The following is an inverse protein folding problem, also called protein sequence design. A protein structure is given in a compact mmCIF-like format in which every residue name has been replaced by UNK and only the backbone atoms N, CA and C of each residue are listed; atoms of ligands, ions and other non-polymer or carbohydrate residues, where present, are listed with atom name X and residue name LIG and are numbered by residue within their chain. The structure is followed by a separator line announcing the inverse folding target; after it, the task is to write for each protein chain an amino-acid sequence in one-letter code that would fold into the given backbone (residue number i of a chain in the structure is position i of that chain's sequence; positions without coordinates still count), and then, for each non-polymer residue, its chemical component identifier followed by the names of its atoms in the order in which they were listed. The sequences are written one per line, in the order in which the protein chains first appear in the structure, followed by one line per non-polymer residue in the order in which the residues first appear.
data_IF_502011535860
#
_entry.id   IF_502011535860
#
_cell.length_a   1.000
_cell.length_b   1.000
_cell.length_c   1.000
_cell.angle_alpha   90.00
_cell.angle_beta   90.00
_cell.angle_gamma   90.00
#
_symmetry.space_group_name_H-M   'P 1'
#
loop_
_entity.id
_entity.type
_entity.pdbx_description
1 polymer ?
#
# COMPACT_ATOMS: atom_id res chain seq x y z
N UNK A 1 -33.23 119.60 -11.56
CA UNK A 1 -32.14 120.10 -12.79
C UNK A 1 -32.72 118.71 -13.23
N UNK A 2 -33.63 118.84 -14.41
CA UNK A 2 -34.70 118.03 -14.90
C UNK A 2 -33.94 117.04 -16.48
N UNK A 3 -33.34 115.92 -16.19
CA UNK A 3 -32.97 115.19 -16.60
C UNK A 3 -33.74 114.59 -18.06
N UNK A 4 -33.84 115.24 -19.47
CA UNK A 4 -34.66 114.89 -20.46
C UNK A 4 -35.13 113.77 -20.70
N UNK A 5 -36.26 113.17 -20.91
CA UNK A 5 -36.96 111.78 -21.30
C UNK A 5 -36.05 111.72 -22.38
N UNK A 6 -35.60 111.74 -23.15
CA UNK A 6 -34.84 111.02 -23.77
C UNK A 6 -33.71 110.86 -23.26
N UNK A 7 -33.13 110.63 -22.21
CA UNK A 7 -31.77 110.42 -21.33
C UNK A 7 -31.93 108.97 -20.31
N UNK A 8 -33.63 109.26 -19.84
CA UNK A 8 -34.34 107.56 -19.37
C UNK A 8 -34.59 106.27 -20.25
N UNK A 9 -35.26 107.27 -21.11
CA UNK A 9 -35.21 105.83 -22.05
C UNK A 9 -34.20 104.83 -22.55
N UNK A 10 -32.66 105.96 -22.71
CA UNK A 10 -31.64 105.79 -23.24
C UNK A 10 -31.12 104.45 -21.99
N UNK A 11 -31.27 105.27 -20.73
CA UNK A 11 -30.78 104.52 -19.34
C UNK A 11 -31.94 103.04 -18.99
N UNK A 12 -32.71 102.74 -19.81
CA UNK A 12 -33.47 101.60 -19.54
C UNK A 12 -33.37 100.83 -21.03
N UNK A 13 -33.05 101.33 -22.06
CA UNK A 13 -32.63 100.58 -23.36
C UNK A 13 -31.30 99.81 -22.94
N UNK A 14 -30.69 100.77 -22.02
CA UNK A 14 -28.94 100.31 -22.19
C UNK A 14 -29.13 98.85 -20.83
N UNK A 15 -30.15 99.43 -19.64
CA UNK A 15 -30.11 98.22 -18.67
C UNK A 15 -30.69 96.98 -19.22
N UNK A 16 -31.67 96.97 -20.62
CA UNK A 16 -32.98 96.10 -20.81
C UNK A 16 -31.68 95.19 -21.59
N UNK A 17 -30.35 95.96 -22.73
CA UNK A 17 -29.68 94.68 -23.34
C UNK A 17 -28.86 94.33 -22.29
N UNK A 18 -28.12 94.65 -21.38
CA UNK A 18 -27.49 94.30 -20.36
C UNK A 18 -27.89 93.39 -19.57
N UNK A 19 -29.45 93.26 -19.57
CA UNK A 19 -30.24 92.30 -18.48
C UNK A 19 -30.10 91.23 -19.55
N UNK A 20 -30.60 91.47 -20.89
CA UNK A 20 -30.54 90.36 -22.13
C UNK A 20 -29.26 90.03 -22.55
N UNK A 21 -28.25 90.76 -22.23
CA UNK A 21 -26.99 89.83 -22.54
C UNK A 21 -26.14 88.96 -21.04
N UNK A 22 -26.65 89.09 -20.10
CA UNK A 22 -26.77 88.56 -19.03
C UNK A 22 -27.35 87.20 -19.00
N UNK A 23 -28.46 87.54 -19.78
CA UNK A 23 -29.29 86.26 -19.32
C UNK A 23 -29.05 85.20 -20.55
N UNK A 24 -28.72 86.01 -22.00
CA UNK A 24 -28.25 85.20 -22.96
C UNK A 24 -26.72 84.59 -22.34
N UNK A 25 -26.10 84.78 -21.74
CA UNK A 25 -24.68 84.29 -21.32
C UNK A 25 -25.20 83.32 -19.94
N UNK A 26 -25.86 83.68 -19.25
CA UNK A 26 -26.25 82.44 -18.67
C UNK A 26 -26.86 80.96 -18.81
N UNK A 27 -27.56 81.36 -20.02
CA UNK A 27 -28.53 80.46 -20.98
C UNK A 27 -27.56 79.54 -21.41
N UNK A 28 -26.43 80.30 -22.26
CA UNK A 28 -25.19 79.67 -22.81
C UNK A 28 -24.36 78.42 -21.40
N UNK A 29 -24.50 79.29 -20.80
CA UNK A 29 -23.52 78.50 -19.73
C UNK A 29 -24.47 77.23 -19.41
N UNK A 30 -25.87 77.46 -18.90
CA UNK A 30 -26.34 76.55 -18.72
C UNK A 30 -26.24 75.29 -19.99
N UNK A 31 -26.50 75.80 -20.77
CA UNK A 31 -26.59 74.91 -22.39
C UNK A 31 -25.61 73.84 -22.41
N UNK A 32 -24.21 74.52 -22.19
CA UNK A 32 -22.94 74.20 -22.06
C UNK A 32 -22.73 73.31 -21.27
N UNK A 33 -23.13 73.28 -20.12
CA UNK A 33 -22.91 72.33 -19.08
C UNK A 33 -24.07 71.38 -19.13
N UNK A 34 -25.20 71.82 -19.84
CA UNK A 34 -26.21 70.05 -19.76
C UNK A 34 -25.71 69.80 -21.06
N UNK A 35 -24.95 69.83 -22.09
CA UNK A 35 -24.31 69.40 -23.23
C UNK A 35 -22.94 68.59 -22.54
N UNK A 36 -22.64 68.81 -21.79
CA UNK A 36 -20.79 68.06 -21.37
C UNK A 36 -21.51 67.03 -20.40
N UNK A 37 -22.63 67.54 -19.48
CA UNK A 37 -23.27 66.47 -18.30
C UNK A 37 -23.93 65.26 -19.47
N UNK A 38 -24.67 65.27 -20.51
CA UNK A 38 -25.18 64.49 -21.33
C UNK A 38 -24.11 64.13 -22.20
N UNK A 39 -23.02 64.51 -22.31
CA UNK A 39 -21.64 63.49 -23.01
C UNK A 39 -21.34 62.47 -21.74
N UNK A 40 -21.03 63.13 -20.23
CA UNK A 40 -20.68 62.35 -19.69
C UNK A 40 -21.33 60.94 -19.12
N UNK A 41 -22.45 61.44 -19.13
CA UNK A 41 -23.90 60.50 -18.99
C UNK A 41 -23.49 59.51 -20.02
N UNK A 42 -23.61 59.66 -21.11
CA UNK A 42 -23.51 58.45 -22.42
C UNK A 42 -22.55 58.05 -22.53
N UNK A 43 -21.33 58.50 -21.91
CA UNK A 43 -19.83 57.93 -21.84
C UNK A 43 -19.67 56.71 -21.11
N UNK A 44 -20.53 57.35 -19.73
CA UNK A 44 -20.56 55.98 -18.38
C UNK A 44 -21.09 54.98 -19.30
N UNK A 45 -22.65 55.27 -20.07
CA UNK A 45 -23.65 54.74 -20.56
C UNK A 45 -22.86 53.31 -21.41
N UNK A 46 -21.96 53.95 -22.23
CA UNK A 46 -21.01 53.22 -23.02
C UNK A 46 -20.11 52.32 -21.99
N UNK A 47 -19.50 52.79 -20.98
CA UNK A 47 -18.94 51.82 -20.40
C UNK A 47 -19.29 51.53 -19.65
N UNK A 48 -20.34 51.04 -19.00
CA UNK A 48 -21.32 50.50 -18.32
C UNK A 48 -21.96 49.18 -19.00
N UNK A 49 -22.59 49.82 -20.53
CA UNK A 49 -22.53 48.32 -21.71
C UNK A 49 -21.67 47.74 -22.18
N UNK A 50 -20.05 48.31 -22.30
CA UNK A 50 -18.87 47.50 -22.49
C UNK A 50 -18.58 46.34 -21.11
N UNK A 51 -19.02 47.11 -19.69
CA UNK A 51 -18.69 46.20 -18.45
C UNK A 51 -19.64 45.09 -18.59
N UNK A 52 -21.05 45.31 -18.67
CA UNK A 52 -21.91 44.27 -18.56
C UNK A 52 -21.89 43.38 -19.81
N UNK A 53 -21.49 43.52 -21.12
CA UNK A 53 -20.80 43.03 -22.04
C UNK A 53 -19.72 41.79 -21.61
N UNK A 54 -18.86 42.23 -20.98
CA UNK A 54 -17.71 42.09 -20.70
C UNK A 54 -17.33 40.93 -19.29
N UNK A 55 -18.47 41.36 -18.74
CA UNK A 55 -19.53 40.31 -17.51
C UNK A 55 -20.04 39.28 -18.02
N UNK A 56 -21.28 39.27 -18.97
CA UNK A 56 -21.84 38.36 -19.76
C UNK A 56 -20.98 37.31 -20.26
N UNK A 57 -19.58 37.62 -20.71
CA UNK A 57 -18.94 36.77 -21.72
C UNK A 57 -18.21 36.27 -20.74
N UNK A 58 -17.87 36.46 -19.76
CA UNK A 58 -17.24 36.03 -18.41
C UNK A 58 -17.93 34.63 -17.97
N UNK A 59 -19.21 35.25 -17.36
CA UNK A 59 -20.16 34.03 -17.20
C UNK A 59 -20.39 33.08 -17.85
N UNK A 60 -20.91 33.25 -19.27
CA UNK A 60 -20.80 32.01 -20.23
C UNK A 60 -19.24 31.42 -20.09
N UNK A 61 -18.06 31.84 -20.04
CA UNK A 61 -17.43 31.34 -20.04
C UNK A 61 -17.16 30.58 -18.95
N UNK A 62 -17.25 31.41 -17.53
CA UNK A 62 -17.03 30.08 -16.76
C UNK A 62 -18.26 29.03 -16.55
N UNK A 63 -19.58 29.42 -16.94
CA UNK A 63 -20.66 28.65 -16.77
C UNK A 63 -20.39 27.22 -17.89
N UNK A 64 -19.42 27.84 -19.22
CA UNK A 64 -19.11 26.74 -19.98
C UNK A 64 -18.28 25.99 -19.56
N UNK A 65 -16.78 26.22 -18.83
CA UNK A 65 -15.84 25.95 -17.84
C UNK A 65 -16.54 24.73 -16.53
N UNK A 66 -17.96 25.27 -15.90
CA UNK A 66 -18.53 24.43 -14.67
C UNK A 66 -19.07 23.37 -15.20
N UNK A 67 -19.76 23.97 -16.55
CA UNK A 67 -20.28 22.74 -17.73
C UNK A 67 -18.96 20.98 -17.81
N UNK A 68 -17.92 21.88 -18.36
CA UNK A 68 -17.20 20.92 -18.79
C UNK A 68 -16.34 20.36 -17.54
N UNK A 69 -15.86 21.01 -16.42
CA UNK A 69 -15.98 20.33 -15.50
C UNK A 69 -16.99 19.29 -14.42
N UNK A 70 -18.37 19.48 -14.86
CA UNK A 70 -19.51 18.68 -14.01
C UNK A 70 -19.66 17.45 -14.88
N UNK A 71 -19.31 17.57 -16.49
CA UNK A 71 -19.26 16.72 -17.33
C UNK A 71 -18.42 15.55 -17.57
N UNK A 72 -16.94 15.85 -16.92
CA UNK A 72 -16.33 15.08 -16.48
C UNK A 72 -16.54 14.97 -15.06
N UNK A 73 -17.58 13.92 -14.86
CA UNK A 73 -17.65 13.29 -13.34
C UNK A 73 -16.35 13.04 -12.41
N UNK A 74 -15.28 13.67 -12.71
CA UNK A 74 -14.08 13.56 -11.75
C UNK A 74 -14.11 12.49 -10.68
N UNK A 75 -15.25 12.79 -9.82
CA UNK A 75 -15.58 12.13 -8.41
C UNK A 75 -15.91 10.94 -8.80
N UNK A 76 -16.92 10.46 -9.67
CA UNK A 76 -17.49 9.46 -10.14
C UNK A 76 -16.14 8.18 -10.92
N UNK A 77 -15.05 9.18 -11.77
CA UNK A 77 -14.40 8.16 -12.56
C UNK A 77 -13.19 7.77 -11.20
N UNK A 78 -13.02 9.07 -10.22
CA UNK A 78 -11.74 9.00 -9.27
C UNK A 78 -12.41 7.60 -8.38
N UNK A 79 -13.34 7.07 -7.65
CA UNK A 79 -14.51 6.15 -7.00
C UNK A 79 -14.15 5.15 -7.74
N UNK A 80 -14.37 5.09 -9.17
CA UNK A 80 -14.63 3.79 -10.01
C UNK A 80 -12.88 3.28 -10.11
N UNK A 81 -11.89 4.29 -10.18
CA UNK A 81 -10.38 4.45 -10.29
C UNK A 81 -10.22 3.97 -8.73
N UNK A 82 -10.40 3.98 -7.78
CA UNK A 82 -10.26 3.73 -6.50
C UNK A 82 -10.09 2.48 -6.25
N UNK A 83 -11.86 1.98 -6.31
CA UNK A 83 -11.75 0.41 -6.23
C UNK A 83 -11.49 -0.13 -7.63
N UNK A 84 -11.27 0.08 -8.67
CA UNK A 84 -10.47 -1.13 -9.57
C UNK A 84 -8.88 -0.47 -8.75
N UNK A 85 -8.49 0.42 -8.20
CA UNK A 85 -6.93 0.09 -7.81
C UNK A 85 -7.04 -1.08 -6.50
N UNK A 86 -8.04 -0.80 -5.55
CA UNK A 86 -8.15 -1.86 -4.55
C UNK A 86 -8.28 -3.03 -5.21
N UNK A 87 -9.14 -3.43 -5.93
CA UNK A 87 -9.16 -4.74 -6.87
C UNK A 87 -7.74 -5.15 -6.92
N UNK A 88 -7.49 -4.52 -8.07
CA UNK A 88 -5.84 -4.64 -8.21
C UNK A 88 -5.01 -5.60 -7.29
N UNK A 89 -5.20 -3.99 -6.33
CA UNK A 89 -3.95 -4.40 -5.55
C UNK A 89 -4.15 -5.98 -4.42
N UNK A 90 -5.03 -5.86 -4.08
CA UNK A 90 -5.88 -7.05 -3.34
C UNK A 90 -5.93 -8.50 -4.25
N UNK A 91 -6.59 -8.60 -5.09
CA UNK A 91 -6.06 -9.89 -6.27
C UNK A 91 -4.52 -10.20 -6.67
N UNK A 92 -3.93 -9.05 -6.74
CA UNK A 92 -2.63 -9.52 -6.86
C UNK A 92 -1.30 -10.09 -5.92
N UNK A 93 -1.82 -9.57 -4.56
CA UNK A 93 -1.13 -9.71 -3.36
C UNK A 93 -2.11 -11.42 -3.33
N UNK A 94 -3.65 -11.54 -3.46
CA UNK A 94 -4.20 -13.13 -2.93
C UNK A 94 -3.15 -13.98 -3.97
N UNK A 95 -3.03 -13.44 -5.49
CA UNK A 95 -2.46 -14.67 -6.19
C UNK A 95 -0.96 -14.64 -5.68
N UNK A 96 0.04 -13.93 -4.98
CA UNK A 96 1.33 -14.25 -4.76
C UNK A 96 1.04 -15.22 -3.50
N UNK A 97 0.09 -14.89 -2.83
CA UNK A 97 -0.15 -16.13 -1.60
C UNK A 97 -0.49 -17.42 -1.99
N UNK A 98 -1.43 -17.63 -2.38
CA UNK A 98 -2.05 -18.50 -3.19
C UNK A 98 -0.78 -19.59 -3.46
N UNK A 99 0.08 -18.89 -4.52
CA UNK A 99 1.05 -19.38 -5.35
C UNK A 99 2.30 -19.70 -4.35
N UNK A 100 2.28 -19.07 -3.55
CA UNK A 100 3.47 -19.67 -2.03
C UNK A 100 2.92 -20.78 -1.53
N UNK A 101 1.76 -20.74 -1.39
CA UNK A 101 0.80 -21.81 -0.70
C UNK A 101 0.49 -23.32 -1.16
N UNK A 102 0.56 -22.78 -2.81
CA UNK A 102 0.97 -23.92 -3.32
C UNK A 102 2.58 -24.47 -3.73
N UNK A 103 3.60 -23.71 -3.28
CA UNK A 103 5.04 -24.39 -3.69
C UNK A 103 5.11 -25.13 -2.55
N UNK A 104 4.66 -24.14 -0.87
CA UNK A 104 4.59 -24.94 -0.24
C UNK A 104 3.86 -26.38 -0.07
N UNK A 105 3.01 -26.44 -0.54
CA UNK A 105 2.27 -27.94 -0.93
C UNK A 105 3.00 -28.94 -1.21
N UNK A 106 3.28 -28.13 -2.91
CA UNK A 106 3.95 -29.08 -3.18
C UNK A 106 5.65 -29.78 -2.79
N UNK A 107 6.19 -29.40 -1.37
CA UNK A 107 7.04 -29.61 -0.76
C UNK A 107 6.38 -31.23 -0.16
N UNK A 108 5.31 -31.51 -0.04
CA UNK A 108 4.65 -32.74 0.71
C UNK A 108 4.13 -33.54 -0.05
N UNK A 109 3.80 -33.35 -1.10
CA UNK A 109 3.20 -33.38 -2.35
C UNK A 109 3.27 -33.64 -3.87
N UNK A 110 3.35 -34.82 -4.91
CA UNK A 110 3.62 -34.11 -5.91
C UNK A 110 1.94 -34.15 -7.04
N UNK A 111 0.84 -34.27 -6.14
CA UNK A 111 -0.26 -34.37 -6.66
C UNK A 111 -0.53 -33.04 -6.70
N UNK A 112 -0.48 -32.18 -7.38
CA UNK A 112 -0.50 -30.47 -7.66
C UNK A 112 -1.21 -30.23 -8.61
N UNK A 113 -1.28 -31.00 -9.68
CA UNK A 113 -1.99 -30.69 -11.29
C UNK A 113 -2.87 -29.51 -11.32
N UNK A 114 -3.98 -30.23 -10.50
CA UNK A 114 -5.37 -29.71 -9.86
C UNK A 114 -5.47 -28.15 -9.87
N UNK A 115 -4.62 -28.21 -8.74
CA UNK A 115 -4.43 -26.44 -8.53
C UNK A 115 -3.47 -25.44 -9.41
N UNK A 116 -2.77 -26.26 -9.87
CA UNK A 116 -2.12 -25.82 -10.90
C UNK A 116 -2.82 -24.74 -12.10
N UNK A 117 -4.04 -26.27 -12.26
CA UNK A 117 -4.95 -25.68 -13.45
C UNK A 117 -5.35 -24.02 -12.56
N UNK A 118 -6.22 -24.40 -11.57
CA UNK A 118 -6.86 -23.35 -10.75
C UNK A 118 -6.16 -21.98 -10.85
N UNK A 119 -4.92 -21.79 -10.15
CA UNK A 119 -3.89 -20.57 -10.49
C UNK A 119 -3.67 -20.29 -11.89
N UNK A 120 -3.37 -21.01 -12.79
CA UNK A 120 -3.47 -20.82 -14.36
C UNK A 120 -4.66 -19.75 -15.03
N UNK A 121 -5.63 -20.48 -14.05
CA UNK A 121 -6.68 -19.77 -14.62
C UNK A 121 -7.23 -18.51 -13.91
N UNK A 122 -6.80 -17.90 -12.69
CA UNK A 122 -7.02 -16.95 -12.06
C UNK A 122 -5.85 -15.90 -12.92
N UNK A 123 -4.69 -16.32 -13.33
CA UNK A 123 -4.00 -15.73 -13.78
C UNK A 123 -4.06 -15.32 -15.22
N UNK A 124 -5.16 -16.16 -15.92
CA UNK A 124 -5.54 -15.67 -17.11
C UNK A 124 -6.81 -14.53 -16.87
N UNK A 125 -7.93 -14.91 -15.98
CA UNK A 125 -8.87 -13.61 -14.95
C UNK A 125 -8.29 -12.69 -14.86
N UNK A 126 -7.16 -12.56 -14.07
CA UNK A 126 -6.11 -11.26 -14.12
C UNK A 126 -5.38 -10.64 -15.26
N UNK A 127 -5.11 -11.33 -16.72
CA UNK A 127 -4.86 -10.71 -17.62
C UNK A 127 -6.11 -10.19 -18.21
N UNK A 128 -6.77 -10.62 -18.43
CA UNK A 128 -8.36 -9.87 -18.93
C UNK A 128 -8.56 -8.98 -17.80
N UNK A 129 -8.35 -8.47 -17.06
CA UNK A 129 -8.65 -7.44 -15.63
C UNK A 129 -10.02 -7.91 -15.18
N UNK A 130 -10.64 -9.22 -15.02
CA UNK A 130 -11.45 -9.64 -14.60
C UNK A 130 -11.32 -10.00 -12.89
N UNK A 131 -11.41 -9.13 -11.81
CA UNK A 131 -10.62 -9.30 -10.57
C UNK A 131 -11.83 -9.74 -10.22
N UNK A 132 -12.86 -9.91 -10.40
CA UNK A 132 -13.83 -10.86 -9.64
C UNK A 132 -13.87 -12.50 -9.47
N UNK A 133 -13.89 -13.08 -10.69
CA UNK A 133 -13.34 -14.25 -11.38
C UNK A 133 -11.92 -14.56 -10.35
N UNK A 134 -11.14 -13.56 -10.72
CA UNK A 134 -10.02 -14.29 -10.21
C UNK A 134 -10.03 -14.15 -8.71
N UNK A 135 -10.55 -13.30 -8.38
CA UNK A 135 -10.76 -13.67 -6.26
C UNK A 135 -11.45 -14.44 -6.15
N UNK A 136 -12.56 -14.97 -6.80
CA UNK A 136 -13.24 -16.03 -6.75
C UNK A 136 -12.23 -17.75 -6.86
N UNK A 137 -11.39 -17.95 -8.06
CA UNK A 137 -11.02 -19.15 -8.54
C UNK A 137 -9.66 -18.86 -7.61
N UNK A 138 -9.65 -17.73 -6.91
CA UNK A 138 -8.03 -18.04 -5.94
C UNK A 138 -8.59 -18.34 -4.60
N UNK A 139 -9.43 -17.92 -4.20
CA UNK A 139 -10.24 -18.02 -2.78
C UNK A 139 -10.44 -20.25 -2.94
N UNK A 140 -11.28 -20.91 -4.01
CA UNK A 140 -11.29 -21.92 -4.30
C UNK A 140 -10.31 -22.70 -4.44
N UNK A 141 -9.16 -22.28 -4.81
CA UNK A 141 -7.74 -22.93 -4.53
C UNK A 141 -7.09 -22.86 -3.47
N UNK A 142 -7.25 -21.80 -2.38
CA UNK A 142 -6.85 -21.45 -0.93
C UNK A 142 -7.44 -22.51 -0.33
N UNK A 143 -8.77 -22.95 -0.47
CA UNK A 143 -9.56 -24.01 0.04
C UNK A 143 -9.18 -25.39 -0.33
N UNK A 144 -9.28 -25.50 -1.47
CA UNK A 144 -8.78 -26.70 -2.24
C UNK A 144 -7.43 -27.42 -1.30
N UNK A 145 -6.14 -26.27 -1.51
CA UNK A 145 -5.34 -26.44 -0.95
C UNK A 145 -5.27 -26.86 0.72
N UNK A 146 -6.17 -26.01 1.11
CA UNK A 146 -6.15 -26.53 2.86
C UNK A 146 -6.50 -28.03 2.69
N UNK A 147 -8.01 -27.85 2.62
CA UNK A 147 -8.74 -29.59 2.59
C UNK A 147 -7.41 -30.47 1.73
N UNK A 148 -6.46 -30.23 0.95
CA UNK A 148 -5.57 -31.76 0.54
C UNK A 148 -4.37 -31.54 1.85
N UNK A 149 -3.83 -30.35 2.68
CA UNK A 149 -3.14 -30.79 3.56
C UNK A 149 -3.93 -31.11 5.14
N UNK A 150 -4.78 -30.89 5.22
CA UNK A 150 -5.47 -31.83 5.99
C UNK A 150 -5.73 -32.80 6.13
N UNK A 151 -5.88 -33.52 4.77
CA UNK A 151 -5.56 -34.60 4.10
C UNK A 151 -4.44 -35.47 4.06
N UNK A 152 -3.38 -34.84 3.67
CA UNK A 152 -1.89 -35.40 4.34
C UNK A 152 -1.62 -34.92 5.83
N UNK A 153 -2.49 -34.41 6.14
CA UNK A 153 -2.14 -34.22 7.76
C UNK A 153 -2.72 -35.49 8.51
N UNK A 154 -3.88 -36.00 7.93
CA UNK A 154 -4.37 -37.33 8.45
C UNK A 154 -4.32 -38.58 8.19
N UNK A 155 -3.96 -38.36 6.71
CA UNK A 155 -2.63 -39.60 6.36
C UNK A 155 -1.54 -39.93 7.29
N UNK A 156 -0.64 -38.51 7.91
CA UNK A 156 0.58 -39.06 8.45
C UNK A 156 0.07 -39.73 9.62
N UNK A 157 -0.61 -39.19 10.32
CA UNK A 157 -1.84 -39.81 11.39
C UNK A 157 -1.56 -41.13 11.53
N UNK A 158 -2.23 -41.40 10.25
CA UNK A 158 -2.62 -43.30 10.15
C UNK A 158 -1.75 -43.87 9.75
N UNK A 159 -0.53 -43.50 8.95
CA UNK A 159 0.81 -44.22 8.18
C UNK A 159 1.90 -44.72 9.77
N UNK A 160 1.46 -43.77 10.76
CA UNK A 160 2.51 -44.38 11.94
C UNK A 160 2.79 -46.09 11.83
N UNK A 161 3.57 -47.18 11.86
CA UNK A 161 3.88 -48.55 11.68
C UNK A 161 3.24 -49.04 13.60
N UNK A 162 2.60 -49.66 13.34
CA UNK A 162 2.30 -50.71 14.58
C UNK A 162 3.04 -50.88 15.19
N UNK A 163 4.41 -51.55 15.27
CA UNK A 163 5.40 -51.83 15.85
C UNK A 163 6.57 -50.57 16.60
N UNK A 164 5.69 -49.09 16.33
CA UNK A 164 6.90 -48.02 17.40
C UNK A 164 5.75 -48.03 18.34
N UNK A 165 6.73 -47.86 19.38
CA UNK A 165 5.79 -48.09 20.61
C UNK A 165 4.99 -46.43 20.83
N UNK A 166 4.12 -46.78 21.91
CA UNK A 166 3.23 -45.37 21.91
C UNK A 166 4.34 -45.12 23.61
N UNK A 167 5.00 -43.80 23.55
CA UNK A 167 5.91 -43.07 24.75
C UNK A 167 5.55 -41.79 24.43
N UNK A 168 5.21 -40.66 25.47
CA UNK A 168 5.38 -39.48 26.27
C UNK A 168 6.33 -39.15 26.57
N UNK A 169 6.85 -39.78 27.21
CA UNK A 169 8.40 -39.62 27.97
C UNK A 169 9.30 -39.39 27.10
N UNK A 170 10.33 -38.58 26.91
CA UNK A 170 12.00 -38.31 25.82
C UNK A 170 12.37 -39.55 25.77
N UNK A 171 13.39 -40.28 25.44
CA UNK A 171 14.81 -41.01 25.70
C UNK A 171 15.49 -40.40 27.03
N UNK A 172 15.95 -41.38 27.00
CA UNK A 172 17.45 -41.12 28.66
C UNK A 172 18.35 -40.02 27.98
N UNK A 173 18.92 -41.39 26.58
CA UNK A 173 20.13 -40.81 26.18
C UNK A 173 20.00 -40.93 24.11
N UNK A 174 20.46 -40.54 23.59
CA UNK A 174 20.32 -40.97 22.34
C UNK A 174 19.03 -41.07 21.06
N UNK A 175 19.30 -41.29 20.18
CA UNK A 175 18.02 -41.43 19.20
C UNK A 175 16.90 -42.31 19.76
N UNK A 176 15.75 -42.05 19.43
CA UNK A 176 14.46 -42.60 19.57
C UNK A 176 13.48 -42.44 18.49
N UNK A 177 12.75 -43.24 18.03
CA UNK A 177 11.74 -42.94 17.40
C UNK A 177 10.35 -43.23 17.84
N UNK A 178 9.49 -42.93 18.45
CA UNK A 178 8.09 -42.92 19.01
C UNK A 178 6.88 -42.48 18.54
N UNK A 179 6.00 -43.14 18.83
CA UNK A 179 4.51 -42.66 18.85
C UNK A 179 4.56 -41.50 20.23
N UNK A 180 4.05 -40.05 20.19
CA UNK A 180 3.12 -39.83 20.90
C UNK A 180 1.86 -39.62 20.90
N UNK A 181 0.75 -39.73 22.02
CA UNK A 181 -0.19 -39.55 22.01
C UNK A 181 -0.51 -38.08 22.51
N UNK A 182 -1.69 -37.35 22.29
CA UNK A 182 -1.78 -36.08 22.55
C UNK A 182 -3.55 -36.14 22.52
N UNK A 183 -4.19 -35.07 22.98
CA UNK A 183 -5.32 -34.74 22.94
C UNK A 183 -6.35 -34.81 21.48
N UNK A 184 -5.32 -34.64 20.77
CA UNK A 184 -5.54 -34.36 19.56
C UNK A 184 -5.36 -35.53 18.17
N UNK A 185 -4.60 -36.49 18.82
CA UNK A 185 -4.34 -37.63 18.00
C UNK A 185 -2.61 -38.15 18.18
N UNK A 186 -2.45 -39.26 17.07
CA UNK A 186 -0.87 -39.59 17.96
C UNK A 186 0.07 -39.11 16.52
N UNK A 187 1.25 -38.88 16.80
CA UNK A 187 2.47 -38.57 16.15
C UNK A 187 3.64 -39.51 15.89
N UNK A 188 4.11 -40.02 14.93
CA UNK A 188 5.35 -39.97 14.94
C UNK A 188 6.50 -38.94 15.52
N UNK A 189 7.18 -39.12 16.62
CA UNK A 189 8.21 -38.21 16.51
C UNK A 189 9.88 -38.85 16.54
N UNK A 190 10.49 -38.20 16.47
CA UNK A 190 12.10 -38.94 15.95
C UNK A 190 12.57 -37.58 17.12
N UNK A 191 13.06 -38.42 18.30
CA UNK A 191 13.82 -37.34 19.66
C UNK A 191 15.51 -38.08 19.15
N UNK A 192 15.81 -36.87 20.06
CA UNK A 192 17.49 -37.07 19.94
C UNK A 192 17.48 -36.50 21.85
N UNK A 193 17.98 -37.03 22.75
CA UNK A 193 18.53 -36.82 24.07
C UNK A 193 19.82 -36.90 24.24
N UNK A 194 20.26 -35.84 24.56
CA UNK A 194 22.14 -35.86 25.25
C UNK A 194 22.21 -35.24 26.32
N UNK A 195 22.84 -35.21 27.15
CA UNK A 195 23.18 -34.98 28.62
C UNK A 195 24.28 -33.28 28.27
N UNK A 196 23.61 -32.25 28.31
CA UNK A 196 24.47 -31.00 28.09
C UNK A 196 25.98 -31.42 28.94
N UNK A 197 26.47 -32.06 30.24
CA UNK A 197 27.61 -32.23 30.59
C UNK A 197 28.36 -33.07 29.55
N UNK A 198 28.09 -33.45 28.83
CA UNK A 198 28.76 -34.08 27.93
C UNK A 198 28.64 -34.32 26.34
N UNK A 199 27.57 -33.03 26.06
CA UNK A 199 27.21 -32.61 24.85
C UNK A 199 27.36 -31.31 24.50
N UNK A 200 28.12 -30.96 23.46
CA UNK A 200 28.33 -29.41 23.29
C UNK A 200 27.04 -28.50 21.94
N UNK A 201 26.40 -28.03 22.99
CA UNK A 201 25.79 -27.68 21.24
C UNK A 201 25.59 -26.30 20.45
N UNK A 202 26.36 -26.72 19.02
CA UNK A 202 26.96 -25.53 18.27
C UNK A 202 25.76 -24.65 17.45
N UNK A 203 25.74 -23.94 17.11
CA UNK A 203 24.47 -22.99 16.69
C UNK A 203 25.85 -22.43 15.08
N UNK A 204 25.36 -23.11 13.84
CA UNK A 204 26.16 -22.85 12.89
C UNK A 204 25.87 -21.60 11.65
N UNK A 205 25.87 -21.22 10.89
CA UNK A 205 25.41 -20.08 9.98
C UNK A 205 26.38 -20.62 8.13
N UNK A 206 25.77 -20.80 7.43
CA UNK A 206 26.37 -21.03 6.22
C UNK A 206 27.05 -19.15 5.97
N UNK A 207 26.61 -18.84 6.11
CA UNK A 207 27.56 -17.06 6.10
C UNK A 207 28.38 -17.17 7.28
N UNK A 208 29.67 -16.07 6.82
CA UNK A 208 30.53 -15.73 8.03
C UNK A 208 30.07 -14.46 8.82
N UNK A 209 28.63 -13.68 8.53
CA UNK A 209 28.60 -12.62 8.95
C UNK A 209 27.13 -12.38 8.65
N UNK A 210 26.08 -10.95 8.75
CA UNK A 210 24.97 -10.94 8.83
C UNK A 210 24.75 -10.71 6.94
N UNK A 211 23.93 -11.25 6.33
CA UNK A 211 23.64 -11.25 5.01
C UNK A 211 21.78 -11.03 4.82
N UNK A 212 22.01 -9.75 4.04
CA UNK A 212 20.78 -9.82 3.80
C UNK A 212 19.94 -10.09 2.27
N UNK A 213 20.82 -10.58 1.82
CA UNK A 213 20.09 -11.40 0.62
C UNK A 213 20.70 -12.32 -0.30
N UNK A 214 20.58 -13.23 -1.15
CA UNK A 214 21.40 -14.06 -1.79
C UNK A 214 22.78 -15.09 -0.92
N UNK A 215 21.52 -15.41 0.35
CA UNK A 215 22.77 -16.00 1.38
C UNK A 215 23.05 -17.41 1.15
N UNK A 216 24.18 -18.04 1.46
CA UNK A 216 24.41 -19.31 1.02
C UNK A 216 23.61 -20.03 1.97
N UNK A 217 23.41 -21.12 1.76
CA UNK A 217 22.75 -22.31 1.90
C UNK A 217 23.00 -23.52 1.58
N UNK A 218 23.30 -24.59 2.73
CA UNK A 218 23.86 -25.70 2.91
C UNK A 218 23.07 -26.82 3.66
N UNK A 219 22.75 -28.09 3.39
CA UNK A 219 21.92 -29.25 3.47
C UNK A 219 22.16 -29.44 4.88
N UNK A 220 20.94 -29.68 5.82
CA UNK A 220 21.61 -29.68 7.54
C UNK A 220 22.12 -31.03 7.31
N UNK A 221 22.85 -32.20 6.55
CA UNK A 221 23.84 -33.02 6.58
C UNK A 221 25.36 -32.32 6.33
N UNK A 222 25.59 -31.20 5.98
CA UNK A 222 26.43 -30.76 5.30
C UNK A 222 27.02 -30.37 6.95
N UNK A 223 25.74 -29.12 7.73
CA UNK A 223 26.23 -28.55 8.87
C UNK A 223 26.40 -29.48 10.09
N UNK A 224 25.91 -30.88 10.01
CA UNK A 224 25.88 -31.76 10.85
C UNK A 224 27.73 -32.56 10.55
N UNK A 225 27.99 -32.94 9.32
CA UNK A 225 29.20 -33.49 8.73
C UNK A 225 30.42 -32.89 9.06
N UNK A 226 30.34 -31.18 8.48
CA UNK A 226 31.49 -30.23 8.91
C UNK A 226 31.66 -29.76 10.19
N UNK A 227 30.80 -29.83 11.52
CA UNK A 227 30.97 -29.79 12.81
C UNK A 227 31.47 -31.27 13.58
N UNK A 228 31.71 -31.91 12.39
CA UNK A 228 31.80 -33.61 13.21
C UNK A 228 30.59 -33.98 14.14
N UNK A 229 29.25 -33.50 14.25
CA UNK A 229 28.21 -33.59 15.34
C UNK A 229 27.58 -35.31 14.85
N UNK A 230 26.30 -35.54 15.44
CA UNK A 230 26.03 -36.65 15.47
C UNK A 230 24.50 -36.32 15.53
N UNK A 231 23.82 -35.61 15.41
CA UNK A 231 22.73 -34.97 15.10
C UNK A 231 22.72 -33.60 14.64
N UNK A 232 21.66 -32.71 14.28
CA UNK A 232 21.37 -31.83 13.47
C UNK A 232 19.94 -31.30 13.27
N UNK A 233 19.69 -30.41 13.36
CA UNK A 233 17.87 -29.92 13.71
C UNK A 233 17.89 -28.31 12.66
N UNK A 234 16.97 -27.99 11.87
CA UNK A 234 17.30 -26.53 11.71
C UNK A 234 16.77 -25.65 12.62
N UNK A 235 16.97 -24.41 12.40
CA UNK A 235 17.10 -23.15 13.45
C UNK A 235 16.00 -22.50 12.82
N UNK A 236 16.43 -20.99 12.39
CA UNK A 236 15.42 -20.31 11.70
C UNK A 236 15.05 -20.76 10.83
N UNK A 237 13.55 -19.78 11.09
CA UNK A 237 12.85 -19.65 9.57
C UNK A 237 13.69 -18.57 8.15
N UNK A 238 13.70 -19.07 7.07
CA UNK A 238 14.82 -17.96 6.55
C UNK A 238 13.84 -18.04 5.49
N UNK A 239 13.90 -17.22 4.11
CA UNK A 239 13.46 -16.39 3.13
C UNK A 239 13.65 -17.54 2.12
N UNK A 240 12.87 -18.58 1.05
CA UNK A 240 13.28 -19.37 0.67
C UNK A 240 13.25 -18.93 -0.66
N UNK A 241 14.16 -19.34 -1.75
CA UNK A 241 14.28 -18.70 -3.11
C UNK A 241 13.66 -18.41 -3.98
N UNK A 242 12.78 -19.47 -4.09
CA UNK A 242 11.31 -19.72 -4.94
C UNK A 242 9.89 -18.75 -4.32
N UNK A 243 10.08 -18.47 -3.25
CA UNK A 243 8.86 -17.48 -2.86
C UNK A 243 9.17 -16.14 -3.11
N UNK A 244 8.14 -15.84 -4.14
CA UNK A 244 8.26 -14.19 -4.76
C UNK A 244 7.95 -13.00 -3.55
N UNK A 245 7.86 -13.40 -2.39
CA UNK A 245 7.72 -12.02 -1.44
C UNK A 245 8.81 -12.21 -0.67
N UNK A 246 9.85 -13.23 -0.85
CA UNK A 246 11.13 -13.11 -0.64
C UNK A 246 12.12 -12.17 -1.43
N UNK A 247 11.37 -12.17 -2.54
CA UNK A 247 12.49 -11.05 -3.77
C UNK A 247 13.29 -9.59 -2.82
N UNK A 248 14.87 -10.01 -2.98
CA UNK A 248 15.65 -9.35 -2.50
C UNK A 248 16.10 -9.42 -1.18
N UNK A 249 15.67 -10.58 -0.55
CA UNK A 249 16.02 -11.35 0.72
C UNK A 249 16.62 -12.71 0.27
N UNK A 250 16.58 -13.14 -0.35
CA UNK A 250 16.59 -14.35 -0.95
C UNK A 250 17.33 -15.08 0.19
N UNK A 251 17.61 -16.40 0.52
CA UNK A 251 18.28 -17.27 1.64
C UNK A 251 18.40 -16.65 2.99
N UNK A 252 17.98 -15.09 3.56
CA UNK A 252 18.15 -14.29 4.59
C UNK A 252 17.35 -14.86 5.62
N UNK A 253 17.75 -14.64 6.85
CA UNK A 253 16.94 -14.71 8.04
C UNK A 253 16.87 -13.68 9.11
N UNK A 254 15.87 -13.20 9.28
CA UNK A 254 16.00 -12.27 10.56
C UNK A 254 16.08 -12.13 12.28
N UNK A 255 16.31 -13.24 12.23
CA UNK A 255 16.72 -13.86 14.06
C UNK A 255 17.96 -13.47 14.66
N UNK A 256 18.15 -13.26 14.95
CA UNK A 256 19.09 -12.60 16.15
C UNK A 256 20.04 -13.74 16.62
N UNK A 257 21.19 -14.10 16.56
CA UNK A 257 21.47 -15.40 16.85
C UNK A 257 23.34 -15.13 17.00
N UNK A 258 24.15 -15.90 17.70
CA UNK A 258 25.57 -15.80 17.54
C UNK A 258 25.96 -17.65 17.19
N UNK A 259 26.90 -17.64 15.87
CA UNK A 259 27.12 -18.86 15.34
C UNK A 259 27.92 -18.92 16.75
N UNK A 260 28.75 -20.05 15.88
CA UNK A 260 30.18 -21.29 16.67
C UNK A 260 31.16 -20.50 16.99
N UNK A 261 31.17 -19.07 15.57
CA UNK A 261 32.84 -18.41 15.38
C UNK A 261 32.44 -16.86 16.49
N UNK A 262 31.33 -17.00 16.95
CA UNK A 262 30.90 -15.71 17.87
C UNK A 262 30.62 -14.58 17.21
N UNK A 263 30.19 -14.85 16.22
CA UNK A 263 29.53 -13.64 14.84
C UNK A 263 28.06 -13.69 15.30
N UNK A 264 27.59 -12.07 15.79
CA UNK A 264 26.54 -11.93 15.97
C UNK A 264 26.07 -11.52 14.38
N UNK A 265 24.76 -12.42 14.14
CA UNK A 265 24.14 -11.69 13.21
C UNK A 265 22.16 -11.18 13.39
N UNK A 266 22.05 -10.29 12.70
CA UNK A 266 21.02 -9.27 12.60
C UNK A 266 20.88 -8.43 14.21
N UNK A 267 22.15 -7.90 14.67
CA UNK A 267 22.20 -7.36 15.55
C UNK A 267 20.86 -6.06 15.94
N UNK A 268 20.86 -5.61 14.30
CA UNK A 268 20.16 -3.73 14.58
C UNK A 268 18.49 -4.47 14.59
N UNK A 269 18.43 -5.99 14.49
CA UNK A 269 16.67 -6.36 14.65
C UNK A 269 16.36 -6.54 16.08
N UNK A 270 17.25 -6.38 17.21
CA UNK A 270 17.06 -6.48 18.46
C UNK A 270 16.63 -5.35 19.55
N UNK A 271 16.04 -4.33 18.57
CA UNK A 271 15.92 -3.12 19.59
C UNK A 271 14.22 -3.32 20.52
N UNK A 272 13.73 -4.41 19.83
CA UNK A 272 12.31 -4.90 20.74
C UNK A 272 11.54 -6.34 20.29
N UNK A 273 13.09 -6.69 20.52
CA UNK A 273 12.62 -8.66 19.80
C UNK A 273 11.88 -9.32 20.98
N UNK A 274 10.79 -9.83 20.39
CA UNK A 274 9.52 -10.58 21.20
C UNK A 274 10.02 -12.38 21.38
N UNK A 275 11.52 -12.51 20.28
CA UNK A 275 12.09 -13.77 19.96
C UNK A 275 12.56 -14.34 21.44
N UNK A 276 12.31 -15.45 22.01
CA UNK A 276 12.55 -16.23 23.30
C UNK A 276 14.39 -16.40 22.92
N UNK A 277 15.14 -16.29 23.66
CA UNK A 277 16.40 -16.06 23.96
C UNK A 277 16.76 -17.80 24.47
N UNK A 278 17.66 -18.25 23.74
CA UNK A 278 18.28 -20.28 24.56
C UNK A 278 19.68 -19.52 24.11
N UNK A 279 20.06 -19.64 25.39
CA UNK A 279 21.61 -19.71 25.37
C UNK A 279 22.87 -21.22 25.84
N UNK A 280 23.17 -22.10 25.24
CA UNK A 280 23.78 -22.71 25.75
C UNK A 280 25.22 -22.72 26.25
N UNK A 281 25.50 -23.16 27.50
CA UNK A 281 26.62 -23.10 27.87
C UNK A 281 27.34 -24.30 28.36
N UNK A 282 28.26 -24.33 29.15
CA UNK A 282 29.41 -26.18 28.90
C UNK A 282 28.41 -26.36 29.95
N UNK A 283 27.73 -27.37 29.85
CA UNK A 283 26.60 -28.49 30.79
C UNK A 283 25.29 -27.53 31.31
N UNK A 284 24.94 -26.47 30.63
CA UNK A 284 23.65 -25.57 31.00
C UNK A 284 23.12 -24.78 29.74
N UNK A 285 21.74 -24.96 29.96
CA UNK A 285 21.13 -24.14 29.10
C UNK A 285 19.89 -22.85 30.05
N UNK A 286 19.88 -21.86 28.99
CA UNK A 286 19.01 -20.62 29.82
C UNK A 286 17.78 -20.12 28.66
N UNK A 287 16.40 -20.04 28.97
CA UNK A 287 16.08 -19.63 27.89
C UNK A 287 14.78 -17.76 28.72
#
# INVERSE_FOLDING_TARGET
MKLSKLSYLKLILFSLIGALTVTLSILGYIHYQTINDLKRITGNHAELSDEKLSLDEKLASISAELTRLQNVDQKLRNDELEEEITSIQKTYSSAVNSYESLLKLREKTTKTQSFDELLTDALVYLSKRNYASASATLADLDKQIKAEEDKLAATAATAIPANVPVNNAPPGSGYSRQQVATEIGNYMVSLVAADLSSTRVIVDTASEGTCGNDCPVLSLGDYVSRNGAFAGINGSYFCPAEYPSCAGKTNSFDTLLMNKNKVYFNGDNNVYSTVPVVIFGNGWIRF
#
